data_IF_424621583747
#
_entry.id   IF_424621583747
#
_cell.length_a   1.000
_cell.length_b   1.000
_cell.length_c   1.000
_cell.angle_alpha   90.00
_cell.angle_beta   90.00
_cell.angle_gamma   90.00
#
_symmetry.space_group_name_H-M   'P 1'
#
loop_
_entity.id
_entity.type
_entity.pdbx_description
1 polymer ?
#
# COMPACT_ATOMS: atom_id res chain seq x y z
N UNK A 1 14.47 1.02 6.16
CA UNK A 1 13.81 0.38 4.36
C UNK A 1 11.88 0.63 4.66
N UNK A 2 11.47 0.16 5.76
CA UNK A 2 10.29 0.18 5.68
C UNK A 2 9.27 1.65 5.92
N UNK A 3 9.90 2.03 6.22
CA UNK A 3 9.96 4.08 6.64
C UNK A 3 9.79 4.56 5.26
N UNK A 4 10.57 4.09 4.59
CA UNK A 4 11.31 4.89 3.29
C UNK A 4 10.26 4.26 1.82
N UNK A 5 10.03 3.10 2.07
CA UNK A 5 8.88 2.38 1.67
C UNK A 5 7.67 2.72 1.48
N UNK A 6 7.02 3.21 2.83
CA UNK A 6 6.20 4.01 3.49
C UNK A 6 6.24 5.18 2.37
N UNK A 7 7.16 5.92 2.39
CA UNK A 7 7.11 6.83 1.84
C UNK A 7 6.94 7.28 0.19
N UNK A 8 7.74 6.03 -0.44
CA UNK A 8 8.08 5.81 -1.92
C UNK A 8 6.63 5.32 -2.51
N UNK A 9 5.44 4.70 -1.14
CA UNK A 9 3.99 4.33 -1.67
C UNK A 9 3.40 5.30 -2.20
N UNK A 10 3.35 6.83 -1.31
CA UNK A 10 2.43 7.68 -1.87
C UNK A 10 3.40 8.79 -2.66
N UNK A 11 4.31 8.70 -3.59
CA UNK A 11 4.80 9.40 -4.67
C UNK A 11 4.73 8.41 -5.77
N UNK A 12 4.43 7.42 -5.72
CA UNK A 12 4.45 6.70 -6.58
C UNK A 12 2.72 5.62 -6.80
N UNK A 13 1.72 6.48 -6.26
CA UNK A 13 -0.14 6.01 -5.71
C UNK A 13 -0.56 5.60 -7.32
N UNK A 14 0.04 6.37 -8.35
CA UNK A 14 -0.43 6.12 -9.67
C UNK A 14 0.04 4.69 -10.35
N UNK A 15 0.55 4.04 -9.84
CA UNK A 15 0.88 3.09 -10.72
C UNK A 15 1.08 2.23 -9.33
N UNK A 16 0.04 1.30 -9.10
CA UNK A 16 0.17 0.10 -8.68
C UNK A 16 0.41 0.57 -6.63
N UNK A 17 0.97 1.28 -6.33
CA UNK A 17 1.27 1.08 -5.06
C UNK A 17 0.33 1.45 -3.95
N UNK A 18 -1.03 2.07 -4.75
CA UNK A 18 -2.40 1.75 -3.98
C UNK A 18 -2.33 0.78 -3.62
N UNK A 19 -2.66 -0.95 -3.83
CA UNK A 19 -2.81 -1.82 -3.83
C UNK A 19 -2.30 -2.54 -2.76
N UNK A 20 -0.28 -1.88 -2.73
CA UNK A 20 0.25 -2.45 -1.71
C UNK A 20 0.37 -1.65 -0.01
N UNK A 21 -0.75 -0.42 -0.58
CA UNK A 21 -0.93 0.48 0.86
C UNK A 21 -1.88 0.10 1.70
N UNK A 22 -3.12 -0.15 0.67
CA UNK A 22 -4.58 -1.09 1.12
C UNK A 22 -3.71 -2.31 1.99
N UNK A 23 -3.31 -2.57 1.19
CA UNK A 23 -3.15 -4.28 1.62
C UNK A 23 -2.38 -4.03 3.19
N UNK A 24 -1.16 -3.37 3.26
CA UNK A 24 -0.62 -3.31 4.39
C UNK A 24 -1.71 -2.62 5.69
N UNK A 25 -1.97 -1.35 5.35
CA UNK A 25 -3.43 -1.22 5.81
C UNK A 25 -4.50 -2.07 6.94
N UNK A 26 -5.03 -2.52 5.59
CA UNK A 26 -5.75 -3.83 6.21
C UNK A 26 -5.17 -4.90 6.87
N UNK A 27 -3.85 -5.24 6.80
CA UNK A 27 -3.15 -5.95 7.59
C UNK A 27 -2.63 -5.31 8.80
N UNK A 28 -2.80 -4.39 9.20
CA UNK A 28 -2.12 -3.38 10.52
C UNK A 28 -0.59 -3.49 10.11
N UNK A 29 -0.35 -3.50 9.31
CA UNK A 29 1.46 -2.77 9.05
C UNK A 29 1.44 -1.53 8.86
N UNK A 30 0.62 -0.93 8.24
CA UNK A 30 0.19 0.70 8.29
C UNK A 30 -1.21 0.59 9.17
N UNK A 31 -0.75 2.05 9.78
CA UNK A 31 -1.56 2.49 10.36
C UNK A 31 -1.91 3.78 10.63
N UNK A 32 -2.73 4.66 10.73
CA UNK A 32 -2.68 6.17 10.90
C UNK A 32 -2.80 6.41 12.69
N UNK A 33 -2.42 7.39 13.16
CA UNK A 33 -1.75 7.73 14.25
C UNK A 33 -3.29 9.17 14.57
N UNK A 34 -3.53 9.46 15.71
CA UNK A 34 -4.23 10.05 16.04
C UNK A 34 -4.53 11.90 15.77
N UNK A 35 -2.93 11.88 15.49
CA UNK A 35 -3.05 13.06 14.55
C UNK A 35 -2.99 13.41 13.09
N UNK A 36 -3.46 12.16 12.76
CA UNK A 36 -3.29 11.79 11.10
C UNK A 36 -2.34 11.49 10.17
N UNK A 37 -1.04 11.00 11.18
CA UNK A 37 0.16 10.89 10.26
C UNK A 37 0.16 9.11 10.68
N UNK A 38 1.01 8.80 9.46
CA UNK A 38 0.88 7.05 9.34
C UNK A 38 2.01 6.57 9.74
N UNK A 39 1.87 5.57 10.46
CA UNK A 39 3.13 4.51 10.85
C UNK A 39 3.08 3.11 10.63
N UNK A 40 4.52 3.01 10.79
CA UNK A 40 4.95 1.44 10.46
C UNK A 40 4.88 0.41 11.53
N UNK A 41 4.08 -0.22 11.72
CA UNK A 41 4.27 -1.99 12.65
C UNK A 41 5.22 -2.77 12.74
N UNK A 42 6.51 -2.84 12.98
CA UNK A 42 7.33 -3.39 12.71
C UNK A 42 7.01 -4.97 12.71
N UNK A 43 6.14 -4.89 13.92
CA UNK A 43 5.93 -6.16 14.41
C UNK A 43 5.05 -7.43 13.12
N UNK A 44 4.55 -6.66 12.37
CA UNK A 44 3.57 -7.13 11.12
C UNK A 44 3.99 -6.77 9.96
N UNK A 45 4.94 -5.75 9.71
CA UNK A 45 5.25 -5.44 8.01
C UNK A 45 5.71 -6.30 7.49
N UNK A 46 6.57 -7.26 8.36
CA UNK A 46 7.48 -8.31 7.49
C UNK A 46 6.53 -8.91 6.75
N UNK A 47 5.84 -9.62 7.39
CA UNK A 47 4.79 -10.78 7.25
C UNK A 47 3.73 -10.14 6.63
N UNK A 48 3.30 -9.21 6.63
CA UNK A 48 2.33 -8.21 6.00
C UNK A 48 2.64 -8.55 4.48
N UNK A 49 4.30 -8.21 3.64
CA UNK A 49 4.69 -7.77 2.47
C UNK A 49 4.84 -9.35 2.32
N UNK A 50 5.50 -10.41 3.03
CA UNK A 50 6.01 -11.64 2.95
C UNK A 50 4.67 -12.32 1.56
N UNK A 51 3.55 -12.53 2.70
CA UNK A 51 2.17 -12.57 2.31
C UNK A 51 1.79 -12.05 1.23
N UNK A 52 1.37 -10.48 0.72
CA UNK A 52 1.79 -10.12 -0.51
C UNK A 52 2.20 -10.18 -1.35
N UNK A 53 3.63 -10.58 -1.49
CA UNK A 53 4.34 -10.93 -2.54
C UNK A 53 4.48 -12.26 -2.93
N UNK A 54 3.85 -13.38 -2.01
CA UNK A 54 3.12 -14.84 -2.34
C UNK A 54 2.00 -14.58 -2.88
N UNK A 55 0.65 -14.00 -2.64
CA UNK A 55 -0.24 -13.87 -3.21
C UNK A 55 0.17 -14.06 -4.93
N UNK A 56 1.02 -12.26 -4.89
CA UNK A 56 1.22 -12.04 -6.64
C UNK A 56 2.32 -12.55 -7.37
N UNK A 57 3.07 -13.72 -6.63
CA UNK A 57 3.90 -14.29 -7.40
C UNK A 57 2.74 -15.78 -7.32
N UNK A 58 1.60 -16.09 -6.72
CA UNK A 58 1.30 -17.59 -7.01
C UNK A 58 0.28 -17.32 -8.11
N UNK A 59 -0.35 -15.80 -8.26
CA UNK A 59 -1.35 -15.50 -9.45
C UNK A 59 -0.63 -15.55 -10.51
N UNK A 60 0.39 -15.25 -10.48
CA UNK A 60 1.22 -14.80 -11.88
C UNK A 60 1.81 -16.14 -12.39
N UNK A 61 2.45 -17.23 -11.45
CA UNK A 61 3.31 -18.64 -11.89
C UNK A 61 1.13 -19.51 -12.29
N UNK A 62 0.61 -19.14 -11.76
CA UNK A 62 -0.71 -19.64 -12.49
C UNK A 62 -1.25 -18.65 -14.01
N UNK A 63 -0.50 -17.72 -14.15
CA UNK A 63 -1.31 -17.10 -15.55
C UNK A 63 -3.15 -16.56 -14.74
N UNK A 64 -3.48 -16.62 -13.50
CA UNK A 64 -4.66 -16.63 -13.33
C UNK A 64 -4.84 -14.91 -13.22
N UNK A 65 -5.17 -14.73 -14.88
CA UNK A 65 -5.93 -12.94 -15.15
C UNK A 65 -7.07 -12.67 -13.67
N UNK A 66 -8.01 -13.71 -13.51
CA UNK A 66 -9.28 -13.29 -12.79
C UNK A 66 -8.98 -12.88 -11.70
N UNK A 67 -8.16 -13.76 -10.74
CA UNK A 67 -7.31 -13.38 -9.73
C UNK A 67 -6.73 -11.92 -9.52
N UNK A 68 -6.47 -12.12 -10.33
CA UNK A 68 -5.33 -10.41 -10.76
C UNK A 68 -6.20 -9.29 -10.89
N UNK A 69 -7.31 -9.46 -11.20
CA UNK A 69 -8.45 -8.82 -11.05
C UNK A 69 -9.06 -8.40 -10.22
N UNK A 70 -9.34 -9.39 -9.31
CA UNK A 70 -10.23 -9.25 -8.08
C UNK A 70 -8.76 -8.72 -6.92
N UNK A 71 -7.90 -9.35 -7.02
CA UNK A 71 -6.85 -8.11 -6.16
C UNK A 71 -6.59 -6.97 -6.45
N UNK A 72 -6.83 -6.22 -8.31
CA UNK A 72 -6.26 -4.79 -8.32
C UNK A 72 -7.67 -4.17 -7.84
N UNK A 73 -8.91 -4.62 -8.19
CA UNK A 73 -10.63 -3.83 -7.78
C UNK A 73 -10.31 -3.67 -6.20
N UNK A 74 -9.85 -5.12 -5.53
CA UNK A 74 -10.06 -4.72 -4.15
C UNK A 74 -9.33 -3.66 -3.96
N UNK A 75 -7.67 -3.63 -3.84
CA UNK A 75 -7.27 -3.10 -3.22
C UNK A 75 -6.49 -1.89 -4.27
N UNK A 76 -6.44 -2.37 -5.47
CA UNK A 76 -5.92 -0.89 -6.48
C UNK A 76 -6.57 0.66 -6.56
N UNK A 77 -7.60 0.81 -5.54
CA UNK A 77 -8.78 1.87 -5.53
C UNK A 77 -8.29 3.15 -4.41
N UNK A 78 -8.59 4.08 -4.61
CA UNK A 78 -8.37 5.17 -3.49
C UNK A 78 -9.00 5.14 -2.63
N UNK A 79 -8.23 4.87 -1.53
CA UNK A 79 -9.55 4.62 -0.37
C UNK A 79 -9.51 5.57 0.26
N UNK A 80 -10.21 5.94 1.22
CA UNK A 80 -10.25 7.13 2.20
C UNK A 80 -9.10 7.43 2.99
N UNK A 81 -8.25 6.30 3.47
CA UNK A 81 -7.04 6.42 4.46
C UNK A 81 -6.34 7.16 3.43
N UNK A 82 -6.06 6.05 2.66
CA UNK A 82 -4.56 6.49 0.95
C UNK A 82 -4.95 8.15 0.72
N UNK A 83 -6.40 8.25 0.33
CA UNK A 83 -6.84 10.06 0.12
C UNK A 83 -6.22 10.86 1.10
N UNK A 84 -6.30 10.69 2.48
CA UNK A 84 -5.70 11.69 3.42
C UNK A 84 -4.57 11.96 3.58
N UNK A 85 -3.43 10.42 3.25
CA UNK A 85 -2.32 10.37 3.38
C UNK A 85 -1.87 11.15 1.90
N UNK A 86 -2.65 11.34 0.89
CA UNK A 86 -1.88 11.87 -0.44
C UNK A 86 -2.21 13.37 0.01
N UNK A 87 -3.08 13.80 0.65
CA UNK A 87 -3.54 15.40 0.92
C UNK A 87 -2.64 15.72 1.38
N UNK A 88 -1.60 15.24 2.86
CA UNK A 88 -0.96 15.26 3.40
C UNK A 88 0.51 15.66 2.67
N UNK A 89 0.75 15.35 1.42
CA UNK A 89 1.86 15.13 0.84
C UNK A 89 1.53 15.74 -0.32
N UNK A 90 0.73 16.51 -0.96
CA UNK A 90 0.38 17.56 -1.49
C UNK A 90 0.57 18.87 -1.29
N UNK A 91 0.57 19.04 0.06
CA UNK A 91 1.14 19.87 1.24
C UNK A 91 2.84 19.87 0.94
N UNK A 92 3.54 19.20 0.74
CA UNK A 92 4.75 18.89 0.71
C UNK A 92 5.48 19.08 -0.99
N UNK A 93 5.55 20.14 -1.28
CA UNK A 93 5.59 20.22 -2.84
C UNK A 93 6.64 19.26 -3.53
N UNK A 94 5.81 18.45 -4.68
CA UNK A 94 7.03 17.45 -5.31
C UNK A 94 7.56 18.40 -6.31
N UNK A 95 9.04 19.48 -6.37
CA UNK A 95 9.81 19.66 -7.06
C UNK A 95 10.23 18.19 -7.90
N UNK A 96 9.55 18.36 -9.44
CA UNK A 96 10.35 17.62 -10.08
C UNK A 96 12.16 17.48 -10.55
#
# INVERSE_FOLDING_TARGET
>A
MYVSFLAGCFRSVRFGQALQFNWLFEKGAFFQDSDGTFSVNFSKVEGAVERLSREILTIQARGDKAAAGCLLEKYGTVTPPLRAALQKLESIQVEL
#
